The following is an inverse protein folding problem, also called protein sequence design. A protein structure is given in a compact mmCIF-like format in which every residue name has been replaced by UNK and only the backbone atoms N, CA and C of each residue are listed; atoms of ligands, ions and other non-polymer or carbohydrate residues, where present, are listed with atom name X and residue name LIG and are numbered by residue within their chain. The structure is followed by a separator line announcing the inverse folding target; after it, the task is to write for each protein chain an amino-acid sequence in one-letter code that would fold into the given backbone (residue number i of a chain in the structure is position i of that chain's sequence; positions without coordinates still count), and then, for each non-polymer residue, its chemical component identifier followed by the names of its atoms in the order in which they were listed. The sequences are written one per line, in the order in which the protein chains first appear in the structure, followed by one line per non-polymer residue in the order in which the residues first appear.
data_IF_736572762336
#
_entry.id   IF_736572762336
#
_cell.length_a   1.000
_cell.length_b   1.000
_cell.length_c   1.000
_cell.angle_alpha   90.00
_cell.angle_beta   90.00
_cell.angle_gamma   90.00
#
_symmetry.space_group_name_H-M   'P 1'
#
loop_
_entity.id
_entity.type
_entity.pdbx_description
1 polymer ?
#
# COMPACT_ATOMS: atom_id res chain seq x y z
N UNK A 1 -6.48 -8.02 -22.10
CA UNK A 1 -7.54 -8.16 -21.68
C UNK A 1 -8.11 -9.10 -20.66
N UNK A 2 -7.09 -8.97 -19.82
CA UNK A 2 -7.43 -10.35 -18.75
C UNK A 2 -8.51 -10.29 -17.88
N UNK A 3 -9.12 -11.07 -17.71
CA UNK A 3 -9.83 -11.97 -16.36
C UNK A 3 -9.52 -11.93 -15.44
N UNK A 4 -9.46 -11.23 -14.58
CA UNK A 4 -9.15 -10.90 -13.10
C UNK A 4 -9.71 -10.17 -12.12
N UNK A 5 -10.80 -9.86 -12.76
CA UNK A 5 -11.85 -8.86 -12.02
C UNK A 5 -12.58 -8.95 -10.74
N UNK A 6 -12.60 -10.73 -10.46
CA UNK A 6 -13.37 -11.35 -9.56
C UNK A 6 -13.27 -11.87 -8.30
N UNK A 7 -12.13 -11.92 -8.06
CA UNK A 7 -11.86 -12.95 -7.34
C UNK A 7 -10.98 -11.96 -5.91
N UNK A 8 -12.16 -12.45 -5.04
CA UNK A 8 -11.71 -11.98 -3.54
C UNK A 8 -10.23 -12.02 -3.06
N UNK A 9 -9.55 -10.77 -3.02
CA UNK A 9 -8.05 -10.77 -2.80
C UNK A 9 -7.47 -11.51 -1.55
N UNK A 10 -6.63 -12.70 -1.44
CA UNK A 10 -6.33 -13.82 -0.95
C UNK A 10 -5.83 -13.02 0.55
N UNK A 11 -5.30 -11.93 0.92
CA UNK A 11 -5.50 -11.19 2.16
C UNK A 11 -6.95 -11.51 2.69
N UNK A 12 -7.99 -10.71 2.14
CA UNK A 12 -9.25 -10.70 3.26
C UNK A 12 -9.96 -12.15 3.72
N UNK A 13 -9.49 -12.90 3.45
CA UNK A 13 -9.22 -14.02 3.96
C UNK A 13 -8.56 -14.70 4.74
N UNK A 14 -8.24 -13.78 5.25
CA UNK A 14 -7.02 -14.23 6.30
C UNK A 14 -7.40 -14.60 7.74
N UNK A 15 -7.72 -15.52 8.59
CA UNK A 15 -8.11 -15.34 9.81
C UNK A 15 -7.46 -14.39 10.90
N UNK A 16 -6.51 -13.38 10.62
CA UNK A 16 -6.01 -12.66 11.31
C UNK A 16 -6.75 -11.33 11.37
N UNK A 17 -7.46 -10.73 10.97
CA UNK A 17 -7.99 -9.79 10.72
C UNK A 17 -9.25 -9.56 12.02
N UNK A 18 -9.52 -8.54 12.59
CA UNK A 18 -8.54 -7.40 12.43
C UNK A 18 -7.23 -7.53 13.19
N UNK A 19 -5.96 -7.43 12.65
CA UNK A 19 -5.08 -7.10 13.25
C UNK A 19 -4.32 -6.35 14.16
N UNK A 20 -4.30 -6.35 15.45
CA UNK A 20 -3.76 -5.02 16.11
C UNK A 20 -2.20 -5.00 15.96
N UNK A 21 -2.04 -3.47 16.39
CA UNK A 21 -0.63 -3.03 16.23
C UNK A 21 -0.19 -2.40 17.66
N UNK A 22 0.53 -1.76 18.24
CA UNK A 22 0.97 -1.54 19.26
C UNK A 22 -0.01 -0.59 19.66
N UNK A 23 -0.65 0.92 18.30
CA UNK A 23 -1.24 1.53 18.65
C UNK A 23 -2.73 1.33 17.79
N UNK A 24 -2.66 0.77 16.97
CA UNK A 24 -3.84 0.82 15.66
C UNK A 24 -4.68 -0.68 15.48
N UNK A 25 -5.50 -0.43 14.35
CA UNK A 25 -6.48 -1.31 14.14
C UNK A 25 -6.17 -1.47 12.81
N UNK A 26 -6.06 -2.63 12.12
CA UNK A 26 -6.11 -2.77 10.63
C UNK A 26 -7.00 -4.17 10.44
N UNK A 27 -7.64 -4.08 9.22
CA UNK A 27 -8.93 -4.50 8.87
C UNK A 27 -8.90 -4.20 7.61
N UNK A 28 -9.39 -5.52 6.24
CA UNK A 28 -9.93 -5.03 5.32
C UNK A 28 -11.15 -3.79 5.34
N UNK A 29 -11.03 -3.32 4.24
CA UNK A 29 -11.98 -2.05 4.26
C UNK A 29 -13.27 -2.98 4.01
N UNK A 30 -14.53 -1.94 3.64
CA UNK A 30 -15.95 -2.32 3.67
C UNK A 30 -16.45 -1.43 2.42
N UNK A 31 -17.15 -1.49 1.82
CA UNK A 31 -18.02 -0.66 1.26
C UNK A 31 -18.86 0.55 1.78
N UNK A 32 -19.18 0.63 3.30
CA UNK A 32 -19.34 1.50 4.36
C UNK A 32 -18.41 2.51 4.50
N UNK A 33 -16.97 1.99 4.67
CA UNK A 33 -16.18 3.04 4.98
C UNK A 33 -15.50 3.89 3.97
N UNK A 34 -16.22 3.64 2.63
CA UNK A 34 -16.19 4.55 2.15
C UNK A 34 -16.04 5.96 2.13
N UNK A 35 -17.63 6.84 3.01
CA UNK A 35 -17.87 7.81 3.52
C UNK A 35 -16.80 8.81 4.36
N UNK A 36 -16.02 8.05 4.82
CA UNK A 36 -15.03 8.35 5.92
C UNK A 36 -13.22 8.55 5.11
N UNK A 37 -13.26 7.82 3.74
CA UNK A 37 -12.06 7.77 2.77
C UNK A 37 -12.66 9.07 2.36
N UNK A 38 -13.66 8.81 1.78
CA UNK A 38 -13.85 10.39 0.76
C UNK A 38 -13.16 11.35 1.58
N UNK A 39 -13.48 11.96 2.39
CA UNK A 39 -13.45 12.98 3.87
C UNK A 39 -11.47 12.93 3.23
N UNK A 40 -11.21 12.17 3.34
CA UNK A 40 -10.01 12.10 3.26
C UNK A 40 -8.76 12.54 2.09
N UNK A 41 -9.30 11.64 1.06
CA UNK A 41 -8.66 11.22 0.14
C UNK A 41 -9.16 12.65 -1.27
N UNK A 42 -10.32 13.06 -1.01
CA UNK A 42 -10.91 14.68 -1.49
C UNK A 42 -10.32 15.86 -0.84
N UNK A 43 -9.39 15.56 0.25
CA UNK A 43 -8.53 16.95 0.72
C UNK A 43 -7.15 17.10 -0.46
N UNK A 44 -7.08 18.36 -0.90
CA UNK A 44 -5.70 18.90 -2.19
C UNK A 44 -4.86 18.30 -1.66
N UNK A 45 -4.56 18.20 -0.57
CA UNK A 45 -3.10 17.69 -0.09
C UNK A 45 -3.18 16.40 -0.12
N UNK A 46 -3.84 15.60 0.08
CA UNK A 46 -3.55 14.08 0.35
C UNK A 46 -4.00 13.62 -1.39
N UNK A 47 -4.80 14.20 -2.21
CA UNK A 47 -5.20 14.23 -3.63
C UNK A 47 -4.28 14.18 -4.08
N UNK A 48 -3.19 15.22 -3.93
CA UNK A 48 -1.81 15.77 -5.01
C UNK A 48 -1.09 14.53 -5.20
N UNK A 49 -0.69 13.65 -4.55
CA UNK A 49 0.15 12.36 -4.88
C UNK A 49 -0.66 11.12 -5.02
N UNK A 50 -2.16 10.87 -5.31
CA UNK A 50 -2.18 10.14 -5.87
C UNK A 50 -2.72 9.54 -7.40
N UNK A 51 -2.45 8.23 -7.54
CA UNK A 51 -2.69 8.06 -9.18
C UNK A 51 -4.07 8.70 -9.70
N UNK A 52 -4.96 8.51 -8.40
CA UNK A 52 -6.45 9.54 -9.03
C UNK A 52 -6.94 9.89 -8.24
N UNK A 53 -8.03 11.03 -8.33
CA UNK A 53 -8.48 12.11 -7.38
C UNK A 53 -9.76 12.15 -8.20
N UNK A 54 -10.82 11.74 -6.91
CA UNK A 54 -12.55 11.93 -7.55
C UNK A 54 -12.88 13.23 -7.84
N UNK A 55 -13.43 13.44 -8.55
CA UNK A 55 -13.65 14.77 -9.53
C UNK A 55 -14.95 15.15 -8.63
N UNK A 56 -15.88 14.38 -8.23
CA UNK A 56 -16.59 14.40 -7.64
C UNK A 56 -17.27 13.29 -7.08
N UNK A 57 -18.50 13.10 -6.20
CA UNK A 57 -18.74 12.34 -5.26
C UNK A 57 -19.20 11.10 -5.82
N UNK A 58 -19.82 11.46 -7.35
CA UNK A 58 -20.31 10.32 -8.10
C UNK A 58 -19.16 9.43 -8.41
N UNK A 59 -18.12 9.84 -9.22
CA UNK A 59 -16.77 8.69 -9.71
C UNK A 59 -16.09 8.67 -8.45
N UNK A 60 -16.03 9.46 -6.97
CA UNK A 60 -15.60 8.63 -5.85
C UNK A 60 -16.36 7.22 -5.55
N UNK A 61 -16.94 7.03 -5.21
CA UNK A 61 -18.95 5.57 -4.76
C UNK A 61 -18.27 4.54 -6.21
N UNK A 62 -18.95 4.63 -7.52
CA UNK A 62 -18.19 4.29 -8.36
C UNK A 62 -17.00 3.98 -8.23
N UNK A 63 -15.51 4.22 -8.57
CA UNK A 63 -14.22 3.92 -8.35
C UNK A 63 -13.65 3.13 -6.65
N UNK A 64 -14.65 3.47 -5.45
CA UNK A 64 -14.53 3.47 -4.35
C UNK A 64 -15.00 1.70 -4.66
N UNK A 65 -16.03 1.50 -5.33
CA UNK A 65 -17.08 0.45 -5.16
C UNK A 65 -16.30 -0.68 -5.88
N UNK A 66 -15.60 -0.18 -6.91
CA UNK A 66 -14.97 -0.95 -8.19
C UNK A 66 -13.87 -1.84 -7.15
N UNK A 67 -13.04 -0.89 -6.14
CA UNK A 67 -11.50 -1.09 -6.16
C UNK A 67 -11.44 -1.23 -4.26
N UNK A 68 -12.50 -1.41 -3.29
CA UNK A 68 -12.49 -1.67 -1.93
C UNK A 68 -11.86 -2.77 -1.63
N UNK A 69 -11.89 -3.43 -2.26
CA UNK A 69 -11.57 -4.93 -1.94
C UNK A 69 -10.17 -4.81 -2.23
N UNK A 70 -8.92 -3.80 -2.80
CA UNK A 70 -7.66 -3.65 -2.39
C UNK A 70 -7.14 -3.32 -1.57
N UNK A 71 -8.26 -2.54 -0.79
CA UNK A 71 -8.09 -1.46 0.69
C UNK A 71 -8.32 -2.29 1.85
N UNK A 72 -7.40 -1.75 2.64
CA UNK A 72 -7.60 -2.05 4.34
C UNK A 72 -7.67 -0.86 4.96
N UNK A 73 -8.31 -0.44 6.27
CA UNK A 73 -8.59 0.46 6.62
C UNK A 73 -7.58 0.56 7.89
N UNK A 74 -6.91 1.73 8.10
CA UNK A 74 -5.89 1.65 9.36
C UNK A 74 -6.80 2.56 10.40
N UNK A 75 -7.22 2.27 11.80
CA UNK A 75 -7.98 2.63 12.62
C UNK A 75 -6.95 3.01 13.95
N UNK A 76 -7.20 4.08 14.57
CA UNK A 76 -6.64 4.19 16.35
C UNK A 76 -8.28 4.89 16.93
N UNK A 77 -8.11 4.34 17.68
CA UNK A 77 -9.32 4.59 19.06
C UNK A 77 -10.98 4.27 18.41
N UNK A 78 -10.57 3.24 17.53
CA UNK A 78 -12.04 2.87 16.42
C UNK A 78 -12.34 4.19 15.96
N UNK A 79 -11.76 5.11 15.04
CA UNK A 79 -11.76 6.27 13.97
C UNK A 79 -10.91 5.88 12.61
N UNK A 80 -11.18 5.74 11.58
CA UNK A 80 -10.13 5.63 10.31
C UNK A 80 -9.35 6.71 10.29
N UNK A 81 -8.18 6.60 10.08
CA UNK A 81 -7.17 7.75 10.17
C UNK A 81 -6.04 7.47 8.87
N UNK A 82 -6.59 6.15 8.08
CA UNK A 82 -6.05 6.34 6.48
C UNK A 82 -6.87 4.86 6.43
N UNK A 83 -5.62 4.68 4.96
CA UNK A 83 -6.01 3.62 3.96
C UNK A 83 -4.46 3.09 3.88
N UNK A 84 -4.35 1.55 3.53
CA UNK A 84 -3.14 1.18 2.91
C UNK A 84 -3.69 0.20 1.71
N UNK A 85 -3.44 0.26 0.53
CA UNK A 85 -3.25 -0.50 -0.68
C UNK A 85 -2.40 -2.06 -0.68
N UNK A 86 -3.52 -3.10 -1.30
CA UNK A 86 -2.16 -4.46 -1.27
C UNK A 86 -2.61 -5.34 -2.41
N UNK A 87 -1.92 -5.44 -3.36
CA UNK A 87 -2.10 -5.66 -4.75
C UNK A 87 -1.24 -6.65 -4.72
N UNK A 88 -1.34 -7.78 -5.36
CA UNK A 88 -0.61 -9.26 -5.23
C UNK A 88 -0.40 -9.27 -7.09
N UNK A 89 0.76 -9.56 -7.21
CA UNK A 89 1.14 -9.45 -8.67
C UNK A 89 1.89 -10.61 -9.27
N UNK A 90 2.19 -11.45 -10.37
CA UNK A 90 3.33 -12.67 -10.71
C UNK A 90 4.64 -11.95 -10.67
N UNK A 91 5.26 -12.53 -10.56
CA UNK A 91 6.94 -12.35 -10.71
C UNK A 91 7.13 -12.74 -12.28
N UNK A 92 8.44 -11.83 -12.67
CA UNK A 92 8.78 -12.45 -13.98
C UNK A 92 9.58 -13.84 -13.69
N UNK A 93 9.70 -14.48 -14.52
CA UNK A 93 10.50 -15.91 -14.68
C UNK A 93 10.74 -16.63 -16.56
N UNK A 94 11.22 -17.58 -16.28
CA UNK A 94 11.49 -18.12 -18.02
C UNK A 94 10.33 -19.12 -17.57
N UNK A 95 10.14 -19.19 -18.85
CA UNK A 95 8.59 -20.63 -19.16
C UNK A 95 8.58 -21.58 -18.40
N UNK A 96 10.06 -22.29 -18.11
CA UNK A 96 10.21 -23.74 -17.72
C UNK A 96 9.45 -23.55 -16.40
N UNK A 97 9.62 -22.72 -15.67
CA UNK A 97 9.74 -21.89 -14.21
C UNK A 97 8.66 -21.23 -13.84
N UNK A 98 7.56 -20.69 -14.59
CA UNK A 98 6.82 -19.77 -14.63
C UNK A 98 5.81 -20.38 -13.71
N UNK A 99 5.54 -21.22 -13.35
CA UNK A 99 4.11 -21.49 -12.15
C UNK A 99 4.87 -21.13 -10.95
N UNK A 100 6.51 -21.06 -10.48
CA UNK A 100 7.07 -20.37 -9.03
C UNK A 100 6.79 -19.04 -8.97
N UNK A 101 5.95 -18.41 -10.30
CA UNK A 101 6.12 -16.92 -9.93
C UNK A 101 5.01 -16.55 -9.99
N UNK A 102 3.70 -16.92 -9.60
CA UNK A 102 2.09 -16.96 -9.23
C UNK A 102 2.30 -16.40 -8.07
N UNK A 103 1.39 -15.13 -8.17
CA UNK A 103 1.31 -14.31 -7.12
C UNK A 103 1.88 -14.18 -6.14
N UNK A 104 3.64 -14.06 -6.11
CA UNK A 104 5.02 -13.78 -5.34
C UNK A 104 4.99 -12.80 -4.97
N UNK A 105 4.66 -11.75 -5.52
CA UNK A 105 5.05 -10.29 -5.57
C UNK A 105 3.71 -9.36 -4.35
N UNK A 106 4.02 -8.76 -3.69
CA UNK A 106 3.20 -7.34 -3.41
C UNK A 106 3.37 -5.79 -3.37
N UNK A 107 2.36 -5.41 -4.19
CA UNK A 107 2.31 -3.62 -4.21
C UNK A 107 1.65 -3.14 -3.32
N UNK A 108 2.52 -2.05 -2.67
CA UNK A 108 2.19 -1.13 -1.39
C UNK A 108 1.36 -0.18 -1.68
N UNK A 109 0.56 0.68 -1.10
CA UNK A 109 -0.09 1.85 -1.24
C UNK A 109 -0.39 2.43 -0.41
N UNK A 110 -0.60 3.48 0.50
CA UNK A 110 -0.94 4.26 1.74
C UNK A 110 -1.50 5.45 1.56
N UNK A 111 -2.77 6.36 2.26
CA UNK A 111 -2.78 7.47 2.32
C UNK A 111 -3.37 7.56 3.67
N UNK A 112 -2.82 8.72 4.46
CA UNK A 112 -3.32 8.87 5.84
C UNK A 112 -4.08 10.70 6.02
N UNK A 113 -5.01 10.64 7.08
CA UNK A 113 -5.60 12.03 7.03
C UNK A 113 -4.46 12.96 7.40
N UNK A 114 -4.17 13.67 7.29
CA UNK A 114 -3.33 14.91 7.84
C UNK A 114 -2.77 15.01 9.02
N UNK A 115 -3.79 14.80 10.04
CA UNK A 115 -4.06 14.61 11.53
C UNK A 115 -3.29 13.70 11.79
N UNK A 116 -2.85 12.23 11.16
CA UNK A 116 -2.21 11.62 11.62
C UNK A 116 -0.74 11.65 11.26
N UNK A 117 -0.11 12.85 10.57
CA UNK A 117 1.25 12.60 10.17
C UNK A 117 1.64 13.21 11.22
N UNK A 118 3.40 12.71 10.98
CA UNK A 118 4.30 13.24 11.69
C UNK A 118 4.07 12.18 13.52
N UNK A 119 3.53 11.28 13.82
CA UNK A 119 2.89 9.92 14.73
C UNK A 119 3.76 9.16 14.36
N UNK A 120 4.17 8.80 13.22
CA UNK A 120 4.96 6.98 13.05
C UNK A 120 3.46 6.35 12.71
N UNK A 121 2.38 6.56 12.66
CA UNK A 121 1.18 5.50 12.44
C UNK A 121 1.60 5.17 10.78
N UNK A 122 1.73 5.89 10.01
CA UNK A 122 1.95 5.30 8.47
C UNK A 122 3.30 4.49 8.81
N UNK A 123 4.17 4.52 9.27
CA UNK A 123 5.59 3.44 9.46
C UNK A 123 4.73 2.18 10.26
N UNK A 124 4.16 2.32 10.93
CA UNK A 124 3.65 1.10 11.94
C UNK A 124 2.86 0.16 11.49
N UNK A 125 1.46 1.16 10.26
CA UNK A 125 0.92 0.17 10.09
C UNK A 125 1.49 -0.46 8.45
N UNK A 126 2.39 0.39 7.55
CA UNK A 126 2.47 -0.37 6.70
C UNK A 126 4.03 -1.67 6.93
N UNK A 127 5.05 -1.38 8.49
CA UNK A 127 5.28 -2.74 8.94
C UNK A 127 4.70 -3.58 9.01
N UNK A 128 3.55 -3.36 9.54
CA UNK A 128 2.48 -4.68 10.05
C UNK A 128 2.10 -5.38 8.57
N UNK A 129 2.08 -4.53 7.65
CA UNK A 129 1.05 -4.79 6.22
C UNK A 129 2.45 -5.99 5.62
N UNK A 130 3.90 -5.60 5.87
CA UNK A 130 4.67 -5.97 5.14
C UNK A 130 4.96 -7.40 6.13
N UNK A 131 4.53 -7.29 7.49
CA UNK A 131 5.13 -8.89 7.77
C UNK A 131 3.98 -10.05 7.35
N UNK A 132 2.66 -9.11 7.10
CA UNK A 132 1.38 -10.13 6.89
C UNK A 132 1.35 -10.60 5.26
N UNK A 133 2.62 -9.56 4.16
CA UNK A 133 2.85 -10.03 2.29
C UNK A 133 3.33 -11.32 3.39
N UNK A 134 4.73 -11.16 4.25
CA UNK A 134 6.09 -12.05 4.17
C UNK A 134 5.07 -13.52 5.03
N UNK A 135 5.06 -13.04 5.96
CA UNK A 135 4.47 -14.45 6.94
C UNK A 135 3.52 -15.24 6.72
N UNK A 136 2.16 -14.68 6.31
CA UNK A 136 0.64 -14.76 6.15
C UNK A 136 0.60 -15.40 4.72
N UNK A 137 1.18 -14.47 3.32
CA UNK A 137 0.89 -14.74 2.35
C UNK A 137 1.81 -15.43 1.32
N UNK A 138 3.18 -15.62 2.29
CA UNK A 138 4.23 -15.93 1.19
C UNK A 138 4.90 -15.04 0.27
N UNK A 139 4.77 -13.86 0.48
CA UNK A 139 5.09 -12.99 -0.33
C UNK A 139 6.65 -13.01 -0.73
N UNK A 140 6.84 -12.98 -1.71
CA UNK A 140 8.55 -13.12 -2.14
C UNK A 140 9.65 -11.39 -1.99
N UNK A 141 8.68 -10.62 -2.55
CA UNK A 141 9.46 -9.01 -2.70
C UNK A 141 7.69 -8.33 -2.95
N UNK A 142 8.05 -7.47 -2.00
CA UNK A 142 7.21 -6.31 -1.70
C UNK A 142 7.78 -4.77 -2.04
N UNK A 143 7.03 -4.38 -2.76
CA UNK A 143 7.34 -3.13 -3.71
C UNK A 143 6.15 -1.90 -3.49
N UNK A 144 7.24 -0.77 -3.63
CA UNK A 144 5.86 0.51 -3.29
C UNK A 144 6.91 1.39 -4.98
N UNK A 145 5.88 2.67 -5.46
CA UNK A 145 6.07 3.72 -6.16
C UNK A 145 5.47 5.06 -5.84
N UNK A 146 6.28 5.63 -6.00
CA UNK A 146 5.68 7.24 -5.87
C UNK A 146 6.51 8.56 -6.60
N UNK A 147 5.51 9.39 -6.84
CA UNK A 147 6.60 10.70 -7.80
C UNK A 147 7.82 10.54 -6.58
N UNK A 148 8.60 11.02 -7.35
CA UNK A 148 10.16 11.37 -6.69
C UNK A 148 9.74 12.73 -6.05
N UNK A 149 9.14 13.67 -5.75
CA UNK A 149 8.24 14.98 -5.13
C UNK A 149 7.79 14.70 -3.98
N UNK A 150 7.43 13.56 -3.59
CA UNK A 150 6.70 13.01 -2.92
C UNK A 150 7.58 12.33 -1.64
N UNK A 151 8.30 13.35 -1.28
CA UNK A 151 9.72 12.68 0.08
C UNK A 151 8.83 12.32 0.58
N UNK A 152 7.45 12.93 1.64
CA UNK A 152 7.01 11.82 2.95
C UNK A 152 6.74 10.37 2.26
N UNK A 153 6.66 9.71 1.25
CA UNK A 153 6.12 8.78 0.85
C UNK A 153 7.44 7.89 0.63
N UNK A 154 8.32 8.41 -0.16
CA UNK A 154 9.57 7.44 0.00
C UNK A 154 10.64 7.84 0.97
N UNK A 155 10.42 8.94 1.78
CA UNK A 155 11.33 8.33 3.33
C UNK A 155 10.60 7.24 4.15
N UNK A 156 9.14 7.28 4.01
CA UNK A 156 8.73 6.12 4.60
C UNK A 156 9.13 4.59 3.94
N UNK A 157 9.16 4.82 2.74
CA UNK A 157 9.62 3.58 2.24
C UNK A 157 11.19 2.83 3.27
N UNK A 158 12.13 4.14 2.51
CA UNK A 158 13.04 3.53 3.54
C UNK A 158 13.20 3.71 4.89
N UNK A 159 12.69 4.59 6.04
CA UNK A 159 12.14 3.96 7.78
C UNK A 159 12.11 2.09 7.60
N UNK A 160 10.77 1.82 6.82
CA UNK A 160 10.78 0.60 6.80
C UNK A 160 11.70 -0.89 6.06
N UNK A 161 12.76 0.06 5.74
CA UNK A 161 13.68 -0.67 5.47
C UNK A 161 13.43 -1.32 3.78
N UNK A 162 12.61 -0.47 2.76
CA UNK A 162 12.53 -0.61 1.40
C UNK A 162 14.14 -0.26 1.24
N UNK A 163 14.99 -0.82 -0.05
CA UNK A 163 15.62 0.16 -0.88
C UNK A 163 15.49 0.46 -2.15
N UNK A 164 15.64 1.05 -2.46
CA UNK A 164 15.28 2.45 -4.05
C UNK A 164 16.56 0.98 -5.29
N UNK A 165 15.29 1.08 -5.94
CA UNK A 165 15.64 -0.11 -7.43
C UNK A 165 16.03 0.75 -8.38
N UNK A 166 14.98 1.94 -8.67
CA UNK A 166 15.04 2.52 -9.39
C UNK A 166 14.36 4.25 -9.51
N UNK A 167 15.07 5.06 -10.27
CA UNK A 167 14.95 6.48 -10.46
C UNK A 167 14.68 6.76 -11.49
N UNK A 168 13.91 6.80 -12.38
CA UNK A 168 13.10 7.16 -13.52
C UNK A 168 12.74 8.77 -14.13
N UNK A 169 13.75 9.36 -14.83
CA UNK A 169 13.19 10.76 -14.93
C UNK A 169 12.18 10.93 -16.04
N UNK A 170 11.40 11.95 -15.84
CA UNK A 170 10.46 12.15 -16.39
C UNK A 170 9.19 10.97 -16.65
N UNK A 171 9.08 10.18 -15.89
CA UNK A 171 8.10 8.66 -16.19
C UNK A 171 7.24 9.48 -16.14
N UNK A 172 6.56 9.96 -15.12
CA UNK A 172 5.12 10.08 -14.55
C UNK A 172 4.76 11.25 -15.13
N UNK A 173 3.19 11.06 -15.55
CA UNK A 173 2.85 12.66 -15.52
C UNK A 173 1.54 12.65 -14.14
N UNK A 174 2.36 13.68 -14.10
CA UNK A 174 1.77 14.03 -12.63
C UNK A 174 0.85 15.20 -13.15
N UNK A 175 -0.37 15.72 -12.89
CA UNK A 175 -2.03 16.59 -13.18
C UNK A 175 -1.69 18.04 -13.31
N UNK A 176 -0.95 18.33 -12.35
CA UNK A 176 -0.68 19.68 -12.16
C UNK A 176 0.68 20.23 -12.59
N UNK A 177 1.84 18.95 -12.18
CA UNK A 177 3.43 19.21 -12.83
C UNK A 177 3.98 19.10 -13.58
N UNK A 178 2.94 18.54 -14.53
CA UNK A 178 3.63 17.60 -16.23
C UNK A 178 4.52 16.88 -15.65
N UNK A 179 4.91 16.44 -16.59
CA UNK A 179 6.28 14.80 -16.48
C UNK A 179 7.46 15.37 -15.25
N UNK A 180 7.19 14.14 -14.64
CA UNK A 180 7.89 14.64 -13.00
C UNK A 180 8.61 12.90 -12.97
N UNK A 181 9.89 12.88 -12.22
CA UNK A 181 10.18 11.59 -12.35
C UNK A 181 9.81 10.59 -11.15
N UNK A 182 9.81 9.50 -11.42
CA UNK A 182 9.65 8.42 -10.25
C UNK A 182 10.40 7.11 -9.79
N UNK A 183 10.05 7.20 -8.19
CA UNK A 183 11.09 6.36 -7.49
C UNK A 183 10.38 4.90 -7.38
N UNK A 184 11.07 4.13 -7.31
CA UNK A 184 10.64 2.85 -6.77
C UNK A 184 11.73 1.46 -6.11
N UNK A 185 10.78 1.77 -4.77
CA UNK A 185 11.21 0.76 -3.62
C UNK A 185 11.00 -0.35 -3.64
N UNK A 186 11.92 -1.29 -3.03
CA UNK A 186 11.28 -2.95 -2.41
C UNK A 186 12.38 -3.49 -1.10
N UNK A 187 11.87 -4.16 -0.69
CA UNK A 187 12.34 -4.85 0.26
C UNK A 187 12.10 -6.62 -0.30
N UNK A 188 12.90 -7.36 -0.18
CA UNK A 188 12.73 -8.96 -0.58
C UNK A 188 12.12 -9.58 1.40
N UNK A 189 11.60 -11.19 1.35
CA UNK A 189 10.85 -11.65 2.36
C UNK A 189 12.44 -11.96 3.27
N UNK A 190 13.29 -12.04 2.95
CA UNK A 190 14.45 -12.41 4.24
C UNK A 190 15.00 -10.89 4.51
N UNK A 191 14.97 -10.28 3.52
CA UNK A 191 15.57 -8.43 4.47
C UNK A 191 15.03 -8.86 5.30
N UNK A 192 13.42 -8.37 5.01
CA UNK A 192 12.34 -7.90 5.64
C UNK A 192 12.49 -9.02 7.20
N UNK A 193 12.91 -10.11 7.27
CA UNK A 193 13.02 -11.25 8.51
C UNK A 193 14.33 -10.70 9.16
N UNK A 194 15.24 -10.67 8.40
CA UNK A 194 16.29 -9.83 8.89
C UNK A 194 16.18 -9.06 9.67
N UNK A 195 15.47 -8.27 9.19
CA UNK A 195 15.69 -6.89 9.71
C UNK A 195 14.83 -7.09 11.39
N UNK A 196 14.02 -7.74 11.48
CA UNK A 196 12.85 -7.99 12.39
C UNK A 196 13.95 -8.81 13.55
N UNK A 197 14.42 -9.38 13.34
CA UNK A 197 15.73 -10.21 13.96
C UNK A 197 16.56 -9.36 14.51
N UNK A 198 17.08 -8.26 14.45
CA UNK A 198 17.66 -7.10 14.81
C UNK A 198 17.07 -6.45 15.72
N UNK A 199 15.70 -5.94 15.25
CA UNK A 199 15.23 -5.14 16.49
C UNK A 199 14.63 -5.74 17.66
N UNK A 200 14.98 -7.17 17.72
CA UNK A 200 14.47 -8.24 18.75
C UNK A 200 16.01 -8.46 19.92
N UNK A 201 17.00 -7.68 19.40
CA UNK A 201 17.77 -8.02 19.89
C UNK A 201 18.60 -6.65 20.82
N UNK A 202 17.55 -5.69 20.58
CA UNK A 202 17.64 -4.26 21.23
C UNK A 202 16.97 -3.91 21.96
#
# INVERSE_FOLDING_TARGET
MSEQADATPAFRQLSIWPLRTERLMLRPAELSDGEVLWRHRSLPEVGMWLGWHPVDREDWNETYTAKYADYLVVELDGEIIGDLMLRTSDGWGQREVKDQTIAVQAELGWTFAPEAGGKGYATEAVEALISVCVEQLGMRRIEAGAFAENEPSWRLMERVGMRRESYSVKESLHRDLGWVDGVLYAILADEWRERLAHHQKD
#
